data_IF_071379860983
#
_entry.id   IF_071379860983
#
_cell.length_a   1.000
_cell.length_b   1.000
_cell.length_c   1.000
_cell.angle_alpha   90.00
_cell.angle_beta   90.00
_cell.angle_gamma   90.00
#
_symmetry.space_group_name_H-M   'P 1'
#
loop_
_entity.id
_entity.type
_entity.pdbx_description
1 polymer ?
#
# COMPACT_ATOMS: atom_id res chain seq x y z
N UNK A 1 -5.90 10.27 -12.94
CA UNK A 1 -5.88 9.55 -12.54
C UNK A 1 -5.23 8.52 -13.89
N UNK A 2 -3.97 7.83 -14.30
CA UNK A 2 -3.50 7.18 -15.07
C UNK A 2 -4.06 5.66 -14.42
N UNK A 3 -4.37 4.12 -15.08
CA UNK A 3 -4.29 2.98 -14.60
C UNK A 3 -2.94 2.74 -13.98
N UNK A 4 -1.49 3.68 -13.87
CA UNK A 4 -0.26 3.04 -13.73
C UNK A 4 -0.25 3.72 -11.93
N UNK A 5 -0.88 4.71 -11.28
CA UNK A 5 -1.23 5.10 -10.56
C UNK A 5 -1.91 3.99 -9.47
N UNK A 6 -3.32 3.45 -9.88
CA UNK A 6 -3.80 3.10 -9.91
C UNK A 6 -2.92 1.27 -8.86
N UNK A 7 -2.35 0.94 -10.22
CA UNK A 7 -1.65 -0.40 -10.24
C UNK A 7 0.17 -0.07 -8.89
N UNK A 8 0.21 1.18 -8.36
CA UNK A 8 0.94 1.52 -7.41
C UNK A 8 0.08 1.28 -6.11
N UNK A 9 -1.28 1.94 -5.97
CA UNK A 9 -1.66 1.70 -4.82
C UNK A 9 -2.83 0.22 -4.37
N UNK A 10 -2.36 -0.29 -5.39
CA UNK A 10 -2.71 -2.31 -4.88
C UNK A 10 -1.40 -2.60 -4.78
N UNK A 11 -0.53 -2.08 -5.18
CA UNK A 11 1.15 -2.50 -4.68
C UNK A 11 1.36 -1.66 -2.99
N UNK A 12 1.04 -0.80 -2.65
CA UNK A 12 1.10 -0.08 -1.47
C UNK A 12 0.18 -0.16 -0.42
N UNK A 13 -0.25 -1.30 -0.80
CA UNK A 13 -1.03 -1.76 0.76
C UNK A 13 -0.47 -2.46 1.78
N UNK A 14 0.92 -2.03 1.49
CA UNK A 14 2.13 -2.36 2.57
C UNK A 14 3.15 -1.29 2.58
N UNK A 15 3.01 -0.13 1.76
CA UNK A 15 4.10 1.11 2.03
C UNK A 15 3.53 1.86 2.58
N UNK A 16 2.97 1.90 3.95
CA UNK A 16 2.84 3.18 5.19
C UNK A 16 2.86 2.97 6.19
N UNK A 17 4.42 2.62 6.55
CA UNK A 17 5.12 2.88 7.91
C UNK A 17 6.50 3.91 7.81
N UNK A 18 6.57 5.25 8.25
CA UNK A 18 7.65 6.09 8.57
C UNK A 18 7.24 7.16 7.55
N UNK A 19 6.35 8.25 8.76
CA UNK A 19 6.89 9.45 8.29
C UNK A 19 7.56 9.97 9.18
N UNK A 20 9.10 10.03 9.41
CA UNK A 20 10.22 10.50 9.91
C UNK A 20 10.19 11.69 8.81
N UNK A 21 10.35 12.59 8.83
CA UNK A 21 10.95 13.94 8.60
C UNK A 21 12.35 13.66 8.40
N UNK A 22 13.34 13.00 7.64
CA UNK A 22 14.32 13.44 8.13
C UNK A 22 14.34 14.72 6.78
N UNK A 23 15.49 15.13 7.57
CA UNK A 23 15.66 16.63 7.20
C UNK A 23 17.16 16.08 6.77
N UNK A 24 16.93 15.78 5.05
CA UNK A 24 18.12 15.21 4.71
C UNK A 24 18.64 16.64 3.51
N UNK A 25 20.04 17.19 4.79
CA UNK A 25 20.34 18.37 4.31
C UNK A 25 21.89 17.74 3.01
N UNK A 26 21.40 18.96 2.17
CA UNK A 26 21.79 18.72 0.64
C UNK A 26 23.23 18.33 0.60
N UNK A 27 23.56 17.33 1.07
CA UNK A 27 24.61 16.70 0.26
C UNK A 27 24.14 15.54 -1.29
N UNK A 28 25.17 16.16 -2.41
CA UNK A 28 25.84 15.14 -3.26
C UNK A 28 25.81 14.15 -2.78
N UNK A 29 25.26 12.82 -1.48
CA UNK A 29 25.81 11.84 -1.69
C UNK A 29 26.23 11.02 -2.82
N UNK A 30 27.51 10.51 -2.41
CA UNK A 30 27.86 9.81 -3.92
C UNK A 30 27.50 8.18 -3.48
N UNK A 31 26.56 7.67 -4.60
CA UNK A 31 26.53 6.05 -4.61
C UNK A 31 27.09 5.48 -4.06
N UNK A 32 27.37 5.22 -3.05
CA UNK A 32 28.92 3.81 -2.41
C UNK A 32 28.88 2.53 -4.24
N UNK A 33 29.56 3.07 -4.73
CA UNK A 33 29.95 2.03 -5.55
C UNK A 33 30.69 0.87 -4.89
N UNK A 34 30.25 -0.52 -4.75
CA UNK A 34 30.80 -1.15 -4.70
C UNK A 34 31.35 -1.70 -5.91
N UNK A 35 32.88 -1.63 -5.76
CA UNK A 35 33.55 -1.67 -6.89
C UNK A 35 33.11 -2.81 -7.97
N UNK A 36 33.12 -4.03 -7.16
CA UNK A 36 32.86 -5.39 -7.93
C UNK A 36 31.37 -5.94 -8.28
N UNK A 37 30.04 -4.68 -8.26
CA UNK A 37 28.86 -4.98 -8.47
C UNK A 37 27.98 -3.39 -8.83
N UNK A 38 28.77 -2.52 -9.86
CA UNK A 38 28.46 -1.49 -10.14
C UNK A 38 26.65 -0.99 -10.29
N UNK A 39 25.95 -0.48 -9.77
CA UNK A 39 24.64 -0.17 -9.66
C UNK A 39 24.31 -0.06 -11.56
N UNK A 40 22.60 -1.03 -11.98
CA UNK A 40 22.30 -1.64 -13.04
C UNK A 40 21.62 0.07 -13.05
N UNK A 41 21.34 -0.27 -14.96
CA UNK A 41 20.48 1.40 -14.93
C UNK A 41 19.35 0.81 -14.19
N UNK A 42 18.50 -0.07 -14.03
CA UNK A 42 16.81 0.55 -13.32
C UNK A 42 17.49 0.81 -11.55
N UNK A 43 18.93 0.90 -11.22
CA UNK A 43 19.24 0.59 -9.42
C UNK A 43 19.42 2.33 -9.98
N UNK A 44 19.73 2.87 -10.97
CA UNK A 44 20.12 4.57 -11.13
C UNK A 44 18.57 5.11 -11.56
N UNK A 45 17.36 4.36 -11.95
CA UNK A 45 16.29 5.43 -12.83
C UNK A 45 15.58 5.03 -11.23
N UNK A 46 15.61 4.02 -10.05
CA UNK A 46 14.94 4.44 -9.27
C UNK A 46 15.38 5.03 -8.63
N UNK A 47 16.95 5.32 -8.13
CA UNK A 47 17.47 6.69 -7.62
C UNK A 47 16.62 8.36 -7.94
N UNK A 48 17.23 8.51 -9.12
CA UNK A 48 16.25 9.44 -9.89
C UNK A 48 15.27 9.63 -9.63
N UNK A 49 13.92 8.90 -9.96
CA UNK A 49 12.75 8.74 -9.50
C UNK A 49 12.64 9.36 -8.16
N UNK A 50 13.38 8.33 -6.90
CA UNK A 50 12.68 8.68 -5.68
C UNK A 50 13.47 9.84 -5.24
N UNK A 51 14.63 10.67 -5.84
CA UNK A 51 15.00 12.51 -5.61
C UNK A 51 13.96 13.01 -6.27
N UNK A 52 13.14 12.38 -7.36
CA UNK A 52 11.92 13.43 -8.06
C UNK A 52 10.87 13.39 -7.15
N UNK A 53 10.40 12.30 -6.54
CA UNK A 53 9.57 11.94 -5.94
C UNK A 53 9.68 13.50 -4.33
N UNK A 54 10.49 13.30 -3.74
CA UNK A 54 10.98 13.90 -2.60
C UNK A 54 10.78 15.44 -2.99
N UNK A 55 11.54 16.15 -4.07
CA UNK A 55 11.69 17.11 -4.64
C UNK A 55 10.15 17.77 -4.62
N UNK A 56 9.30 16.58 -5.09
CA UNK A 56 8.20 17.51 -5.27
C UNK A 56 6.94 16.85 -4.49
N UNK A 57 7.46 16.61 -3.21
CA UNK A 57 6.70 16.31 -2.39
C UNK A 57 5.58 15.25 -2.38
N UNK A 58 5.96 14.27 -3.76
CA UNK A 58 4.49 13.83 -4.51
C UNK A 58 4.58 12.20 -3.70
N UNK A 59 5.41 11.51 -3.35
CA UNK A 59 5.73 10.89 -2.82
C UNK A 59 6.79 10.33 -1.27
N UNK A 60 6.93 9.30 -1.12
CA UNK A 60 7.77 8.96 0.47
C UNK A 60 8.30 7.27 0.17
N UNK A 61 7.76 6.35 -0.46
CA UNK A 61 7.90 5.10 -0.39
C UNK A 61 7.86 4.32 -1.24
N UNK A 62 6.63 4.89 -2.38
CA UNK A 62 6.62 4.09 -3.49
C UNK A 62 7.32 3.70 -4.64
N UNK A 63 8.59 4.73 -4.80
CA UNK A 63 10.01 4.01 -5.46
C UNK A 63 10.66 2.92 -5.24
N UNK A 64 10.60 2.74 -3.26
CA UNK A 64 11.53 1.88 -2.73
C UNK A 64 10.62 0.94 -2.81
N UNK A 65 9.40 0.95 -2.43
CA UNK A 65 8.70 -0.56 -3.14
C UNK A 65 8.80 -1.02 -4.04
N UNK A 66 8.46 0.01 -5.14
CA UNK A 66 8.27 -1.22 -6.23
C UNK A 66 9.53 -1.73 -7.15
N UNK A 67 11.06 -0.83 -6.12
CA UNK A 67 12.47 -1.57 -6.44
C UNK A 67 12.59 -2.88 -6.01
N UNK A 68 11.84 -2.97 -4.81
CA UNK A 68 11.89 -4.64 -4.13
C UNK A 68 11.04 -5.33 -4.73
N UNK A 69 9.81 -5.06 -5.16
CA UNK A 69 9.08 -5.94 -5.76
C UNK A 69 8.22 -6.73 -4.87
N UNK A 70 7.13 -7.65 -5.63
CA UNK A 70 6.24 -8.17 -4.35
C UNK A 70 5.47 -7.38 -3.71
N UNK A 71 5.26 -8.29 -2.41
CA UNK A 71 4.72 -8.03 -1.49
C UNK A 71 5.55 -7.26 -0.54
N UNK A 72 5.62 -6.03 -0.24
CA UNK A 72 7.37 -5.28 0.17
C UNK A 72 6.88 -5.21 1.60
N UNK A 73 8.32 -5.22 2.29
CA UNK A 73 8.17 -4.07 3.59
C UNK A 73 9.40 -3.54 3.92
N UNK A 74 9.21 -2.19 4.08
CA UNK A 74 9.63 -1.23 4.70
C UNK A 74 10.39 -1.28 5.60
N UNK A 75 12.02 -1.33 5.74
CA UNK A 75 13.00 -1.08 6.79
C UNK A 75 13.51 -0.80 7.37
N UNK A 76 14.23 0.16 6.16
CA UNK A 76 14.68 1.32 6.92
C UNK A 76 14.27 2.30 5.78
N UNK A 77 13.60 3.87 5.88
CA UNK A 77 13.60 5.10 5.50
C UNK A 77 14.37 5.18 4.75
N UNK A 78 14.56 6.19 3.49
CA UNK A 78 15.20 6.70 2.53
C UNK A 78 15.00 6.02 1.38
N UNK A 79 16.46 6.05 -0.01
CA UNK A 79 16.08 5.94 -1.09
C UNK A 79 16.62 4.68 -1.76
N UNK A 80 16.24 4.38 -2.81
CA UNK A 80 17.13 2.72 -3.50
C UNK A 80 18.69 2.61 -3.56
N UNK A 81 19.10 1.88 -2.80
CA UNK A 81 20.51 1.74 -2.83
C UNK A 81 21.51 2.54 -2.60
N UNK A 82 20.80 3.35 -1.35
CA UNK A 82 21.29 4.00 -1.11
C UNK A 82 21.23 3.76 0.74
N UNK A 83 20.58 4.78 1.70
CA UNK A 83 19.96 4.49 2.78
C UNK A 83 18.83 3.66 2.76
N UNK A 84 17.69 3.52 2.26
CA UNK A 84 16.56 2.65 1.59
C UNK A 84 16.82 1.39 1.79
N UNK A 85 16.11 0.76 3.04
CA UNK A 85 16.12 -1.25 2.59
C UNK A 85 14.48 -1.36 2.49
N UNK A 86 14.55 -1.92 1.65
CA UNK A 86 12.89 -2.84 1.94
C UNK A 86 13.32 -4.33 1.20
N UNK A 87 12.09 -5.21 1.61
CA UNK A 87 12.23 -6.92 1.51
C UNK A 87 10.86 -6.62 1.03
N UNK A 88 11.17 -7.70 -0.11
CA UNK A 88 9.65 -8.33 -0.71
C UNK A 88 9.61 -9.88 -0.87
N UNK A 89 8.36 -10.46 -0.93
CA UNK A 89 8.18 -12.03 -1.18
C UNK A 89 7.76 -11.87 -2.45
N UNK A 90 7.43 -12.80 -3.33
CA UNK A 90 6.80 -12.91 -4.62
C UNK A 90 5.34 -13.73 -4.35
N UNK A 91 4.47 -13.28 -4.51
CA UNK A 91 3.39 -13.83 -4.37
C UNK A 91 1.99 -13.53 -5.79
N UNK A 92 1.33 -14.42 -6.49
CA UNK A 92 0.89 -14.27 -7.33
C UNK A 92 -0.65 -13.64 -6.79
N UNK A 93 -0.94 -12.29 -6.86
CA UNK A 93 -2.49 -11.90 -6.21
C UNK A 93 -3.09 -11.44 -7.43
N UNK A 94 -4.39 -11.42 -7.25
CA UNK A 94 -5.42 -10.61 -8.60
C UNK A 94 -6.19 -9.79 -7.59
N UNK A 95 -5.92 -8.80 -6.92
CA UNK A 95 -6.94 -7.80 -6.10
C UNK A 95 -7.87 -6.72 -7.25
N UNK A 96 -8.86 -6.82 -6.36
CA UNK A 96 -9.83 -5.75 -7.21
C UNK A 96 -10.00 -3.97 -6.34
N UNK A 97 -9.07 -3.22 -7.12
CA UNK A 97 -9.06 -2.10 -6.45
C UNK A 97 -10.74 -1.58 -6.97
N UNK A 98 -10.64 -0.71 -5.53
CA UNK A 98 -12.67 -0.18 -5.69
C UNK A 98 -12.24 1.69 -5.47
N UNK A 99 -12.93 2.36 -5.52
CA UNK A 99 -12.76 3.65 -5.05
C UNK A 99 -14.20 4.21 -5.77
N UNK A 100 -14.21 5.31 -4.72
CA UNK A 100 -15.74 6.21 -5.03
C UNK A 100 -15.81 7.44 -5.37
N UNK A 101 -16.62 8.60 -5.21
CA UNK A 101 -16.41 9.98 -5.76
C UNK A 101 -14.65 10.52 -4.71
N UNK A 102 -14.76 11.02 -5.45
CA UNK A 102 -13.75 12.00 -4.61
C UNK A 102 -14.17 12.20 -3.47
N UNK A 103 -13.79 12.16 -2.24
CA UNK A 103 -13.70 12.83 -0.87
C UNK A 103 -12.76 14.02 -0.67
N UNK A 104 -12.82 14.98 0.33
CA UNK A 104 -11.88 16.56 0.66
C UNK A 104 -11.11 15.72 -0.05
N UNK A 105 -10.35 16.88 -0.41
CA UNK A 105 -8.33 17.06 -0.92
C UNK A 105 -7.94 16.35 0.29
N UNK A 106 -7.09 15.44 -0.11
CA UNK A 106 -6.02 14.66 0.39
C UNK A 106 -4.85 15.67 1.44
N UNK A 107 -4.51 16.84 0.97
CA UNK A 107 -4.28 17.74 1.02
C UNK A 107 -4.26 18.33 3.06
N UNK A 108 -5.69 18.28 3.28
CA UNK A 108 -6.49 18.88 4.09
C UNK A 108 -5.63 18.12 5.92
N UNK A 109 -5.59 17.15 5.64
CA UNK A 109 -5.12 15.81 6.31
C UNK A 109 -3.89 15.91 6.75
N UNK A 110 -2.64 15.82 5.51
CA UNK A 110 -1.38 15.92 5.85
C UNK A 110 -0.58 17.20 6.75
N UNK A 111 -1.71 17.78 7.11
CA UNK A 111 -1.19 19.51 7.75
C UNK A 111 -1.58 19.24 9.72
N UNK A 112 -2.66 18.10 9.59
CA UNK A 112 -2.77 18.03 11.14
C UNK A 112 -1.34 17.24 12.02
N UNK A 113 -1.30 18.12 12.93
CA UNK A 113 0.21 17.31 13.81
C UNK A 113 -0.01 16.42 14.92
N UNK A 114 -1.77 16.63 15.20
CA UNK A 114 -2.01 15.13 16.00
C UNK A 114 -2.50 13.92 15.41
N UNK A 115 -2.60 13.67 13.69
CA UNK A 115 -3.31 13.26 13.22
C UNK A 115 -1.64 12.29 12.41
N UNK A 116 -0.76 13.22 12.30
CA UNK A 116 0.72 13.15 12.18
C UNK A 116 1.34 12.06 13.03
N UNK A 117 1.26 12.03 14.14
CA UNK A 117 1.53 11.50 15.50
C UNK A 117 1.08 10.44 15.42
N UNK A 118 -0.16 9.90 15.25
CA UNK A 118 -1.11 9.07 15.63
C UNK A 118 -0.89 7.67 14.51
N UNK A 119 -0.33 8.39 13.33
CA UNK A 119 -0.32 7.75 11.93
C UNK A 119 0.88 7.23 12.15
N UNK A 120 1.63 7.90 12.12
CA UNK A 120 3.43 7.22 12.69
C UNK A 120 3.87 6.18 13.80
N UNK A 121 2.75 6.55 14.74
CA UNK A 121 2.95 5.46 16.09
C UNK A 121 2.00 4.45 15.81
N UNK A 122 0.83 4.16 14.74
CA UNK A 122 0.41 3.61 14.48
C UNK A 122 0.85 2.47 13.66
N UNK A 123 1.95 3.06 12.85
CA UNK A 123 2.82 2.66 11.59
C UNK A 123 3.89 1.79 12.13
N UNK A 124 4.78 2.66 13.35
CA UNK A 124 5.68 1.98 13.56
C UNK A 124 5.76 0.71 14.19
N UNK A 125 4.21 0.87 15.05
CA UNK A 125 3.68 -0.31 15.65
C UNK A 125 3.29 -1.91 14.92
N UNK A 126 3.00 -1.12 13.84
CA UNK A 126 2.26 -2.19 12.97
C UNK A 126 3.88 -2.71 12.24
N UNK A 127 4.34 -2.29 11.81
CA UNK A 127 5.87 -2.82 11.16
C UNK A 127 6.96 -3.62 12.63
N UNK A 128 6.82 -2.99 13.20
CA UNK A 128 7.59 -3.38 14.56
C UNK A 128 6.95 -4.86 14.69
N UNK A 129 5.81 -5.16 14.36
CA UNK A 129 5.07 -6.11 14.48
C UNK A 129 5.63 -7.13 13.26
N UNK A 130 5.37 -6.84 12.26
CA UNK A 130 5.48 -7.47 10.53
C UNK A 130 6.95 -7.92 10.56
N UNK A 131 7.82 -7.11 11.16
CA UNK A 131 9.36 -7.56 11.14
C UNK A 131 9.81 -8.63 11.93
N UNK A 132 8.52 -9.11 12.41
CA UNK A 132 9.51 -10.40 13.58
C UNK A 132 9.39 -11.37 12.63
N UNK A 133 10.41 -12.29 12.83
CA UNK A 133 10.42 -13.54 12.30
C UNK A 133 10.80 -12.88 10.57
N UNK A 134 10.90 -14.64 9.58
CA UNK A 134 10.70 -14.34 8.24
C UNK A 134 9.67 -13.21 7.26
N UNK A 135 10.51 -12.58 6.75
CA UNK A 135 9.51 -12.31 5.47
C UNK A 135 9.21 -12.84 4.63
N UNK A 136 8.24 -13.96 4.46
CA UNK A 136 7.89 -14.85 3.31
C UNK A 136 6.16 -14.94 2.81
N UNK A 137 5.80 -15.82 2.43
CA UNK A 137 4.34 -16.00 2.21
C UNK A 137 3.21 -16.19 3.45
N UNK A 138 3.93 -16.92 4.52
CA UNK A 138 3.14 -16.95 5.76
C UNK A 138 2.99 -15.61 6.68
N UNK A 139 3.59 -14.37 6.21
CA UNK A 139 3.47 -13.34 6.39
C UNK A 139 1.93 -12.34 6.21
N UNK A 140 1.30 -13.23 5.13
CA UNK A 140 -0.08 -12.80 4.12
C UNK A 140 -1.16 -12.26 5.49
N UNK A 141 -1.63 -13.27 6.60
CA UNK A 141 -2.47 -13.44 7.06
C UNK A 141 -2.32 -12.04 8.47
N UNK A 142 -1.31 -12.38 8.97
CA UNK A 142 -0.70 -11.19 9.68
C UNK A 142 -0.30 -9.95 8.78
N UNK A 143 0.28 -9.67 8.10
CA UNK A 143 -0.77 -8.30 7.44
C UNK A 143 -1.65 -7.38 7.27
N UNK A 144 -2.76 -8.97 6.50
CA UNK A 144 -4.16 -8.44 6.49
C UNK A 144 -4.64 -8.00 7.79
N UNK A 145 -4.26 -8.48 8.80
CA UNK A 145 -5.06 -8.09 10.52
C UNK A 145 -4.11 -7.04 10.85
N UNK A 146 -3.00 -6.24 10.20
CA UNK A 146 -1.98 -5.50 10.99
C UNK A 146 -2.41 -3.83 9.84
N UNK A 147 -2.78 -4.09 8.51
CA UNK A 147 -3.61 -3.60 8.01
C UNK A 147 -4.70 -2.94 8.73
N UNK A 148 -5.89 -3.72 9.18
CA UNK A 148 -6.99 -3.59 9.97
C UNK A 148 -6.94 -2.85 10.90
N UNK A 149 -5.65 -3.25 11.82
CA UNK A 149 -5.19 -2.66 13.68
C UNK A 149 -4.48 -1.43 12.98
N UNK A 150 -4.21 -0.82 11.62
CA UNK A 150 -3.62 0.04 11.30
C UNK A 150 -4.41 0.97 10.70
N UNK A 151 -5.44 0.83 10.64
CA UNK A 151 -6.63 1.92 9.52
C UNK A 151 -7.55 2.10 11.44
N UNK A 152 -7.64 1.66 12.24
CA UNK A 152 -8.36 1.35 13.26
C UNK A 152 -7.30 2.87 14.24
N UNK A 153 -6.55 2.16 14.37
CA UNK A 153 -5.79 2.95 15.24
C UNK A 153 -5.10 4.37 14.80
N UNK A 154 -4.64 4.47 14.05
CA UNK A 154 -4.52 5.88 13.02
C UNK A 154 -5.46 6.83 12.57
N UNK A 155 -7.18 6.28 12.93
CA UNK A 155 -7.88 6.83 12.92
C UNK A 155 -8.53 6.83 11.36
N UNK A 156 -7.79 6.73 10.32
CA UNK A 156 -7.93 6.54 9.19
C UNK A 156 -9.73 6.12 8.89
N UNK A 157 -10.13 4.59 9.76
CA UNK A 157 -11.02 3.70 9.70
C UNK A 157 -12.09 5.11 10.26
N UNK A 158 -11.64 6.00 10.97
CA UNK A 158 -12.89 7.13 11.95
C UNK A 158 -13.52 7.95 10.82
N UNK A 159 -12.79 8.00 9.56
CA UNK A 159 -13.43 8.70 8.59
C UNK A 159 -14.32 8.58 7.63
N UNK A 160 -15.60 9.31 7.56
CA UNK A 160 -16.59 9.31 7.40
C UNK A 160 -16.88 8.76 5.72
N UNK A 161 -16.80 9.18 4.88
CA UNK A 161 -16.59 9.03 3.47
C UNK A 161 -15.62 7.69 2.90
N UNK A 162 -14.72 7.46 4.12
CA UNK A 162 -13.65 5.67 3.70
C UNK A 162 -14.34 4.74 4.62
N UNK A 163 -14.86 4.91 5.63
CA UNK A 163 -15.91 4.40 6.36
C UNK A 163 -17.04 3.91 5.59
N UNK A 164 -17.56 4.28 4.63
CA UNK A 164 -18.79 4.58 3.97
C UNK A 164 -18.12 3.47 2.50
N UNK A 165 -17.50 4.04 2.11
CA UNK A 165 -17.27 2.78 0.94
C UNK A 165 -16.47 1.79 1.46
N UNK A 166 -15.65 1.56 2.41
CA UNK A 166 -15.86 0.61 3.26
C UNK A 166 -17.07 -0.68 3.55
N UNK A 167 -17.75 -0.17 3.93
CA UNK A 167 -18.77 -0.72 4.22
C UNK A 167 -19.48 -1.32 2.64
N UNK A 168 -19.87 -0.42 2.33
CA UNK A 168 -20.38 -0.55 1.06
C UNK A 168 -19.55 -2.17 0.03
N UNK A 169 -18.31 -1.61 0.37
CA UNK A 169 -17.32 -3.49 0.09
C UNK A 169 -17.43 -4.38 0.37
N UNK A 170 -17.72 -4.07 1.73
CA UNK A 170 -18.10 -5.00 2.54
C UNK A 170 -19.61 -5.82 2.70
N UNK A 171 -20.50 -4.94 2.28
CA UNK A 171 -21.96 -5.62 1.50
C UNK A 171 -21.70 -6.29 0.66
N UNK A 172 -21.22 -5.79 -0.60
CA UNK A 172 -20.41 -6.38 -1.90
C UNK A 172 -20.23 -7.82 -1.51
N UNK A 173 -19.44 -7.87 -0.63
CA UNK A 173 -18.84 -9.26 -0.10
C UNK A 173 -19.44 -10.49 0.18
N UNK A 174 -20.68 -9.91 0.93
CA UNK A 174 -21.41 -11.13 1.40
C UNK A 174 -22.74 -10.71 0.36
N UNK A 175 -23.03 -9.53 -0.34
CA UNK A 175 -23.97 -10.12 -1.36
C UNK A 175 -23.32 -11.30 -2.36
N UNK A 176 -22.42 -11.17 -2.69
CA UNK A 176 -21.71 -12.13 -3.69
C UNK A 176 -21.38 -13.46 -3.41
N UNK A 177 -21.72 -13.52 -1.86
CA UNK A 177 -21.11 -14.47 -1.34
C UNK A 177 -19.65 -14.99 -0.89
N UNK A 178 -18.72 -13.71 -0.90
CA UNK A 178 -16.99 -14.15 -1.17
C UNK A 178 -16.39 -13.82 -0.08
N UNK A 179 -17.10 -13.06 1.37
CA UNK A 179 -16.76 -13.14 2.95
C UNK A 179 -16.25 -14.00 3.47
N UNK A 180 -16.07 -14.99 2.80
CA UNK A 180 -15.00 -16.65 3.10
C UNK A 180 -14.09 -16.35 3.01
N UNK A 181 -14.10 -16.09 1.29
CA UNK A 181 -12.38 -16.03 0.50
C UNK A 181 -11.84 -14.58 0.62
N UNK A 182 -12.56 -13.62 0.58
CA UNK A 182 -12.17 -12.17 0.70
C UNK A 182 -12.45 -11.08 1.69
N UNK A 183 -11.36 -10.50 1.70
CA UNK A 183 -11.91 -9.30 2.66
C UNK A 183 -11.34 -7.75 1.68
N UNK A 184 -12.00 -6.99 2.66
CA UNK A 184 -12.15 -5.70 1.73
C UNK A 184 -10.94 -4.36 3.32
N UNK A 185 -9.98 -3.91 2.54
CA UNK A 185 -9.19 -3.07 3.50
C UNK A 185 -8.69 -1.71 3.05
N UNK A 186 -8.83 -0.84 3.72
CA UNK A 186 -8.61 0.45 3.26
C UNK A 186 -7.26 0.70 2.55
N UNK A 187 -7.11 1.19 1.54
CA UNK A 187 -5.39 1.72 0.69
C UNK A 187 -5.01 3.12 1.71
N UNK A 188 -4.08 3.22 1.28
CA UNK A 188 -3.47 4.70 2.09
C UNK A 188 -3.63 5.71 1.22
N UNK A 189 -3.84 7.01 1.86
CA UNK A 189 -4.02 8.34 1.34
C UNK A 189 -5.22 8.34 -0.11
N UNK A 190 -6.61 7.84 0.28
CA UNK A 190 -7.14 8.13 -0.99
C UNK A 190 -8.97 7.42 -0.11
N UNK A 191 -9.71 7.66 -1.11
CA UNK A 191 -11.14 7.67 -0.93
C UNK A 191 -10.81 5.74 -1.70
N UNK A 192 -10.33 4.61 -1.09
CA UNK A 192 -10.02 3.69 -1.86
C UNK A 192 -10.02 2.46 -1.26
N UNK A 193 -10.42 1.53 -1.19
CA UNK A 193 -10.29 -0.01 -0.70
C UNK A 193 -9.96 -0.93 -1.96
N UNK A 194 -8.98 -2.02 -1.36
CA UNK A 194 -9.12 -3.19 -2.01
C UNK A 194 -9.43 -4.57 -1.61
N UNK A 195 -10.01 -5.18 -2.33
CA UNK A 195 -10.79 -6.46 -2.31
C UNK A 195 -9.47 -7.25 -2.62
N UNK A 196 -8.99 -8.10 -1.38
CA UNK A 196 -7.82 -9.36 -0.68
C UNK A 196 -8.45 -10.41 -0.68
N UNK A 197 -7.67 -11.62 -1.38
CA UNK A 197 -8.21 -12.83 -0.87
C UNK A 197 -7.27 -13.64 0.49
N UNK A 198 -8.13 -13.62 1.20
CA UNK A 198 -7.75 -14.10 2.86
C UNK A 198 -6.50 -15.08 2.39
N UNK A 199 -6.32 -16.35 1.69
CA UNK A 199 -5.18 -16.69 1.65
C UNK A 199 -4.02 -16.78 0.28
N UNK A 200 -3.11 -16.82 0.18
CA UNK A 200 -2.33 -16.52 -1.08
C UNK A 200 -2.52 -17.82 -2.12
N UNK A 201 -3.18 -19.36 -1.40
CA UNK A 201 -3.02 -20.47 -2.42
C UNK A 201 -4.83 -20.11 -2.91
N UNK A 202 -5.73 -19.21 -2.31
CA UNK A 202 -6.77 -18.91 -2.94
C UNK A 202 -6.77 -17.84 -4.32
N UNK A 203 -6.42 -18.40 -5.38
CA UNK A 203 -6.69 -17.92 -6.69
C UNK A 203 -8.52 -17.98 -6.54
N UNK A 204 -8.86 -16.61 -6.84
CA UNK A 204 -10.53 -16.32 -7.38
C UNK A 204 -10.30 -17.22 -8.67
N UNK A 205 -12.05 -17.80 -8.55
CA UNK A 205 -12.25 -18.50 -10.09
C UNK A 205 -13.35 -16.88 -10.40
N UNK A 206 -12.82 -17.18 -11.69
CA UNK A 206 -13.20 -16.10 -12.63
C UNK A 206 -14.98 -16.02 -12.17
N UNK A 207 -15.81 -16.80 -11.58
CA UNK A 207 -17.03 -16.99 -11.17
C UNK A 207 -16.80 -15.91 -9.88
N UNK A 208 -16.27 -16.35 -9.06
CA UNK A 208 -16.01 -15.81 -8.02
C UNK A 208 -15.82 -13.69 -8.15
N UNK A 209 -14.92 -13.59 -8.84
CA UNK A 209 -14.72 -12.40 -9.19
C UNK A 209 -15.56 -11.28 -9.89
N UNK A 210 -16.54 -12.34 -11.31
CA UNK A 210 -17.91 -11.53 -11.85
C UNK A 210 -18.84 -11.59 -10.86
N UNK A 211 -19.06 -12.59 -10.12
CA UNK A 211 -20.42 -12.31 -8.52
C UNK A 211 -19.85 -10.87 -8.04
N UNK A 212 -18.32 -10.58 -7.58
CA UNK A 212 -17.96 -9.06 -7.11
C UNK A 212 -18.66 -8.27 -8.10
N UNK A 213 -18.19 -8.01 -8.95
CA UNK A 213 -18.06 -7.25 -9.76
C UNK A 213 -19.09 -6.55 -10.27
N UNK A 214 -20.15 -7.67 -10.04
CA UNK A 214 -21.89 -7.74 -10.59
C UNK A 214 -22.38 -7.06 -9.43
N UNK A 215 -22.07 -7.28 -8.31
CA UNK A 215 -22.77 -6.29 -6.76
C UNK A 215 -21.77 -4.74 -6.97
N UNK A 216 -20.70 -4.84 -7.66
CA UNK A 216 -20.16 -3.38 -7.85
C UNK A 216 -20.46 -2.39 -8.33
N UNK A 217 -20.83 -2.86 -10.02
CA UNK A 217 -21.54 -2.45 -10.38
C UNK A 217 -23.31 -1.96 -10.28
N UNK A 218 -23.96 -2.93 -9.72
CA UNK A 218 -25.55 -2.51 -8.76
C UNK A 218 -24.93 -1.26 -7.87
N UNK A 219 -24.00 -1.31 -7.87
CA UNK A 219 -24.26 -0.01 -6.16
C UNK A 219 -23.40 1.01 -6.67
N UNK A 220 -23.03 1.23 -7.74
CA UNK A 220 -22.32 2.21 -9.28
C UNK A 220 -20.78 2.57 -8.31
N UNK A 221 -20.09 1.13 -8.20
CA UNK A 221 -18.36 1.88 -7.61
C UNK A 221 -17.91 1.46 -8.91
N UNK A 222 -16.90 2.25 -8.78
CA UNK A 222 -15.62 2.22 -9.85
C UNK A 222 -14.33 1.13 -9.07
N UNK A 223 -14.37 0.08 -10.30
CA UNK A 223 -12.99 -0.61 -9.74
C UNK A 223 -11.90 -0.98 -10.94
N UNK A 224 -11.26 -1.33 -10.50
CA UNK A 224 -9.93 -1.91 -11.58
C UNK A 224 -9.66 -3.61 -11.19
N UNK A 225 -9.71 -4.77 -11.60
CA UNK A 225 -8.90 -5.70 -11.42
C UNK A 225 -7.57 -5.83 -12.05
N UNK A 226 -6.31 -6.13 -11.41
CA UNK A 226 -5.30 -6.09 -11.75
C UNK A 226 -4.61 -7.58 -11.02
N UNK A 227 -3.68 -7.97 -11.68
CA UNK A 227 -2.67 -8.80 -11.01
C UNK A 227 -1.49 -8.39 -10.84
N UNK A 228 -0.33 -8.95 -9.66
CA UNK A 228 0.64 -8.74 -9.33
C UNK A 228 1.35 -9.84 -9.24
#
# INVERSE_FOLDING_TARGET
>A
MSAAGLLAAARALIGAVGIADAEEEGGIGGVASDADNPPTEYDLASLVAHRTERRLSSGLGDVLALSAGGIELRLEPGAPGEYGRAVGFDAALSPILVWGEVGKHTGDYIDDAAWKVRISAAGEDAVSRLRQGKWDQNKWPELLHESANFAEISGLHGEETRQRLLNKVEEVLTLSGQSEGHVARLCMLGTSVAILPLSLDMSPSESDVRCITTQLDALGLNYLRTTI
#
